data_IF_335472532841
#
_entry.id   IF_335472532841
#
_cell.length_a   1.000
_cell.length_b   1.000
_cell.length_c   1.000
_cell.angle_alpha   90.00
_cell.angle_beta   90.00
_cell.angle_gamma   90.00
#
_symmetry.space_group_name_H-M   'P 1'
#
loop_
_entity.id
_entity.type
_entity.pdbx_description
1 polymer ?
#
# COMPACT_ATOMS: atom_id res chain seq x y z
N UNK A 1 11.93 24.63 18.27
CA UNK A 1 12.04 23.83 18.76
C UNK A 1 11.02 22.95 19.82
N UNK A 2 9.85 23.30 19.85
CA UNK A 2 8.43 22.48 20.15
C UNK A 2 8.50 21.54 19.41
N UNK A 3 8.60 21.54 17.71
CA UNK A 3 8.19 20.55 16.76
C UNK A 3 9.43 19.64 16.96
N UNK A 4 10.40 19.54 17.20
CA UNK A 4 11.74 18.71 17.43
C UNK A 4 11.63 17.73 18.88
N UNK A 5 11.00 18.24 19.32
CA UNK A 5 10.49 17.94 21.28
C UNK A 5 9.37 16.53 20.54
N UNK A 6 8.38 17.41 19.51
CA UNK A 6 7.03 16.34 19.44
C UNK A 6 7.49 15.15 19.12
N UNK A 7 8.33 15.47 17.47
CA UNK A 7 8.95 14.71 16.93
C UNK A 7 10.06 12.99 17.81
N UNK A 8 10.91 13.44 18.60
CA UNK A 8 11.34 12.93 19.43
C UNK A 8 10.37 12.07 20.40
N UNK A 9 9.85 12.24 21.11
CA UNK A 9 8.33 11.90 21.62
C UNK A 9 7.49 11.10 20.96
N UNK A 10 7.01 11.49 19.68
CA UNK A 10 6.48 10.12 18.73
C UNK A 10 7.30 9.32 18.69
N UNK A 11 8.57 9.20 18.09
CA UNK A 11 9.41 8.01 17.56
C UNK A 11 9.83 7.83 18.87
N UNK A 12 10.14 8.19 19.85
CA UNK A 12 10.49 7.62 21.47
C UNK A 12 9.41 5.98 21.72
N UNK A 13 8.07 6.85 22.04
CA UNK A 13 6.85 6.19 21.94
C UNK A 13 6.82 4.64 21.08
N UNK A 14 6.94 5.38 19.94
CA UNK A 14 6.96 4.21 18.26
C UNK A 14 5.20 4.85 17.51
N UNK A 15 4.91 5.91 17.84
CA UNK A 15 3.78 6.70 17.28
C UNK A 15 4.10 7.28 16.09
N UNK A 16 5.35 7.15 16.30
CA UNK A 16 5.31 7.58 14.32
C UNK A 16 4.87 6.65 13.02
N UNK A 17 4.40 7.07 12.26
CA UNK A 17 4.50 6.13 11.03
C UNK A 17 5.85 6.54 9.82
N UNK A 18 6.03 5.17 9.79
CA UNK A 18 7.71 5.18 8.99
C UNK A 18 6.95 6.04 7.57
N UNK A 19 6.03 5.79 7.00
CA UNK A 19 5.59 6.49 5.50
C UNK A 19 7.17 6.41 4.42
N UNK A 20 7.76 7.14 4.19
CA UNK A 20 8.57 7.56 3.38
C UNK A 20 10.29 6.84 4.09
N UNK A 21 10.32 7.21 5.50
CA UNK A 21 11.05 7.66 6.02
C UNK A 21 11.77 6.06 7.15
N UNK A 22 11.80 5.17 6.62
CA UNK A 22 12.74 4.34 6.78
C UNK A 22 13.73 3.63 6.22
N UNK A 23 14.67 2.47 7.10
CA UNK A 23 16.06 1.83 6.13
C UNK A 23 15.02 0.94 5.40
N UNK A 24 15.34 0.77 4.08
CA UNK A 24 15.14 0.32 2.94
C UNK A 24 16.36 -0.87 2.64
N UNK A 25 16.33 -2.27 2.42
CA UNK A 25 17.15 -3.68 2.30
C UNK A 25 16.87 -3.46 0.90
N UNK A 26 17.96 -4.38 0.13
CA UNK A 26 17.85 -5.29 -1.17
C UNK A 26 17.17 -6.32 -1.37
N UNK A 27 17.04 -6.94 0.02
CA UNK A 27 15.99 -8.48 -0.08
C UNK A 27 14.57 -7.73 0.34
N UNK A 28 14.05 -6.38 0.62
CA UNK A 28 12.71 -6.69 0.60
C UNK A 28 11.71 -6.05 -1.03
N UNK A 29 10.50 -6.80 -0.40
CA UNK A 29 9.63 -6.67 -1.17
C UNK A 29 8.28 -5.74 -1.16
N UNK A 30 8.28 -4.85 -2.20
CA UNK A 30 7.31 -4.15 -1.55
C UNK A 30 5.65 -4.16 -2.60
N UNK A 31 5.13 -4.29 -1.59
CA UNK A 31 3.30 -4.17 -2.77
C UNK A 31 2.95 -3.03 -2.15
N UNK A 32 2.70 -2.43 -3.17
CA UNK A 32 2.46 -0.86 -3.79
C UNK A 32 1.26 -0.64 -4.51
N UNK A 33 -0.05 0.10 -4.44
CA UNK A 33 -1.15 0.64 -4.72
C UNK A 33 -1.61 1.43 -4.74
N UNK A 34 -2.56 2.45 -5.43
CA UNK A 34 -2.88 4.09 -4.73
C UNK A 34 -4.05 3.01 -3.65
N UNK A 35 -4.25 4.06 -3.02
CA UNK A 35 -5.34 3.53 -1.93
C UNK A 35 -6.88 3.13 -2.65
N UNK A 36 -7.27 2.69 -2.03
CA UNK A 36 -8.58 1.98 -2.66
C UNK A 36 -8.35 0.70 -3.73
N UNK A 37 -6.83 0.43 -4.37
CA UNK A 37 -6.74 -0.18 -5.44
C UNK A 37 -6.60 -1.31 -4.85
N UNK A 38 -6.96 -2.39 -3.74
CA UNK A 38 -7.62 -3.60 -3.14
C UNK A 38 -6.06 -3.89 -2.79
N UNK A 39 -5.63 -2.75 -1.08
CA UNK A 39 -4.48 -3.16 -1.21
C UNK A 39 -5.10 -4.11 0.26
N UNK A 40 -6.05 -3.95 1.07
CA UNK A 40 -6.33 -5.09 1.91
C UNK A 40 -6.47 -6.51 1.39
N UNK A 41 -6.76 -6.37 0.56
CA UNK A 41 -7.12 -8.28 -0.18
C UNK A 41 -5.86 -8.67 -0.49
N UNK A 42 -5.06 -8.12 -1.13
CA UNK A 42 -3.91 -8.53 -1.44
C UNK A 42 -2.47 -9.02 -0.25
N UNK A 43 -2.68 -7.85 0.83
CA UNK A 43 -1.98 -8.43 1.91
C UNK A 43 -2.32 -9.36 2.87
N UNK A 44 -3.71 -9.96 2.32
CA UNK A 44 -4.56 -10.89 3.37
C UNK A 44 -4.22 -12.19 2.38
N UNK A 45 -4.13 -12.15 0.91
CA UNK A 45 -3.65 -13.55 -0.30
C UNK A 45 -2.85 -13.54 0.29
N UNK A 46 -1.14 -12.32 0.19
CA UNK A 46 -0.23 -13.12 0.52
C UNK A 46 -0.19 -13.57 1.75
N UNK A 47 -0.31 -12.92 2.94
CA UNK A 47 -0.55 -13.35 4.43
C UNK A 47 -0.93 -15.12 4.40
N UNK A 48 -1.70 -15.25 3.91
CA UNK A 48 -2.35 -16.50 4.34
C UNK A 48 -1.12 -17.75 3.21
N UNK A 49 -0.70 -17.21 1.82
CA UNK A 49 0.26 -18.21 1.50
C UNK A 49 1.55 -18.08 2.35
N UNK A 50 2.01 -17.20 3.18
CA UNK A 50 2.99 -17.28 3.32
C UNK A 50 2.76 -17.88 5.07
N UNK A 51 1.54 -18.05 5.50
CA UNK A 51 1.64 -18.79 6.89
C UNK A 51 0.23 -19.03 6.84
N UNK A 52 0.47 -20.35 6.44
CA UNK A 52 -0.68 -21.28 6.15
C UNK A 52 -0.78 -22.20 7.65
N UNK A 53 -0.12 -21.45 8.15
CA UNK A 53 -0.70 -22.20 10.08
C UNK A 53 -1.26 -21.30 11.22
N UNK A 54 -1.49 -20.18 10.43
CA UNK A 54 -2.02 -18.51 11.06
C UNK A 54 -2.74 -18.49 10.40
N UNK A 55 -4.16 -18.18 11.04
CA UNK A 55 -5.11 -17.52 11.18
C UNK A 55 -4.98 -15.92 11.17
N UNK A 56 -5.10 -15.76 9.73
CA UNK A 56 -5.10 -14.09 8.92
C UNK A 56 -6.32 -13.14 9.44
N UNK A 57 -5.95 -12.34 9.88
CA UNK A 57 -7.12 -11.31 10.49
C UNK A 57 -6.58 -9.78 10.55
N UNK A 58 -7.77 -9.33 10.80
CA UNK A 58 -7.69 -7.54 11.07
C UNK A 58 -6.38 -7.29 11.89
N UNK A 59 -6.91 -8.47 13.12
CA UNK A 59 -5.80 -8.13 14.22
C UNK A 59 -4.12 -8.46 13.71
N UNK A 60 -3.81 -9.30 13.48
CA UNK A 60 -2.51 -10.02 12.89
C UNK A 60 -2.08 -9.10 11.86
N UNK A 61 -2.50 -8.61 10.60
CA UNK A 61 -2.39 -8.42 9.50
C UNK A 61 -1.24 -7.16 9.58
N UNK A 62 -0.83 -6.31 10.28
CA UNK A 62 0.32 -5.77 10.04
C UNK A 62 1.16 -6.28 10.85
N UNK A 63 1.65 -7.35 11.45
CA UNK A 63 2.32 -8.20 12.08
C UNK A 63 3.00 -8.81 11.01
N UNK A 64 1.83 -9.49 10.36
CA UNK A 64 2.47 -10.70 9.00
C UNK A 64 3.22 -9.63 7.75
N UNK A 65 2.23 -8.52 7.25
CA UNK A 65 2.42 -8.17 6.48
C UNK A 65 2.30 -6.39 6.66
N UNK A 66 3.42 -5.35 7.21
CA UNK A 66 3.57 -4.36 7.70
C UNK A 66 3.09 -3.46 6.40
N UNK A 67 2.30 -2.08 6.76
CA UNK A 67 2.08 -1.24 6.10
C UNK A 67 2.89 0.14 6.53
N UNK A 68 3.64 -0.06 5.64
CA UNK A 68 4.39 1.76 6.45
C UNK A 68 3.89 2.90 6.55
N UNK A 69 2.56 3.12 6.64
CA UNK A 69 1.57 3.97 7.13
C UNK A 69 1.28 3.57 8.38
N UNK A 70 1.16 2.13 8.98
CA UNK A 70 0.61 1.52 9.88
C UNK A 70 2.12 1.12 10.94
N UNK A 71 2.96 1.12 10.55
CA UNK A 71 4.44 0.58 11.49
C UNK A 71 5.10 2.00 11.66
N UNK A 72 5.81 2.38 12.65
CA UNK A 72 7.28 2.99 12.81
C UNK A 72 7.74 2.33 12.29
N UNK A 73 9.11 3.63 11.92
CA UNK A 73 10.66 3.37 11.34
C UNK A 73 10.98 2.60 12.37
N UNK A 74 11.06 2.70 13.36
CA UNK A 74 11.91 1.45 14.43
C UNK A 74 11.23 0.22 14.71
N UNK A 75 9.93 -0.50 14.49
CA UNK A 75 9.18 -1.53 13.84
C UNK A 75 9.98 -2.39 13.18
N UNK A 76 9.54 -1.37 11.34
CA UNK A 76 9.90 -2.35 10.18
C UNK A 76 11.54 -2.32 10.62
N UNK A 77 12.56 -1.55 11.39
CA UNK A 77 13.80 -1.99 11.48
C UNK A 77 14.07 -3.39 11.79
N UNK A 78 13.43 -2.92 12.89
CA UNK A 78 13.85 -4.86 13.98
C UNK A 78 12.94 -6.27 13.41
N UNK A 79 12.10 -5.92 12.10
CA UNK A 79 11.42 -6.98 11.94
C UNK A 79 12.49 -8.04 11.38
N UNK A 80 12.19 -9.18 11.27
CA UNK A 80 12.80 -10.45 10.56
C UNK A 80 12.95 -10.15 9.04
N UNK A 81 13.94 -10.64 8.23
CA UNK A 81 14.44 -9.99 6.92
C UNK A 81 14.29 -11.56 6.23
N UNK A 82 13.54 -11.96 4.87
CA UNK A 82 13.51 -10.85 4.28
C UNK A 82 12.04 -10.30 4.92
N UNK A 83 11.62 -8.73 4.28
CA UNK A 83 10.54 -8.34 4.42
C UNK A 83 9.38 -8.25 3.39
N UNK A 84 8.14 -8.47 3.64
CA UNK A 84 7.16 -7.87 2.13
C UNK A 84 6.54 -6.56 3.05
N UNK A 85 6.26 -5.74 2.66
CA UNK A 85 5.94 -4.27 2.77
C UNK A 85 4.62 -3.37 1.94
N UNK A 86 3.44 -3.07 2.72
CA UNK A 86 2.91 -2.74 1.61
C UNK A 86 3.05 -1.40 2.05
N UNK A 87 3.03 -0.55 1.05
CA UNK A 87 2.98 0.86 0.51
C UNK A 87 1.83 1.66 -0.32
N UNK A 88 1.59 2.60 -0.53
CA UNK A 88 0.60 3.68 -0.84
C UNK A 88 1.44 4.61 -1.57
N UNK A 89 2.65 5.15 -0.96
CA UNK A 89 3.31 6.10 -1.78
C UNK A 89 3.81 6.04 -3.10
N UNK A 90 4.03 7.34 -3.82
CA UNK A 90 4.52 7.67 -4.94
C UNK A 90 6.26 6.69 -5.04
N UNK A 91 6.08 6.68 -6.58
CA UNK A 91 7.56 5.94 -7.03
C UNK A 91 8.65 6.43 -5.89
N UNK A 92 9.85 5.51 -5.22
CA UNK A 92 10.54 5.65 -4.74
C UNK A 92 11.43 4.51 -4.99
N UNK A 93 12.93 4.76 -5.24
CA UNK A 93 13.90 4.60 -6.32
C UNK A 93 14.80 3.42 -5.56
N UNK A 94 14.80 3.51 -3.86
CA UNK A 94 15.19 2.99 -2.97
C UNK A 94 13.99 1.28 -2.94
N UNK A 95 12.91 1.25 -3.86
CA UNK A 95 12.10 -0.09 -3.50
C UNK A 95 12.46 -1.22 -5.11
N UNK A 96 13.26 -1.93 -4.52
CA UNK A 96 14.14 -2.48 -5.79
C UNK A 96 13.47 -3.76 -6.13
N UNK A 97 12.15 -4.56 -5.21
CA UNK A 97 11.38 -5.53 -6.04
C UNK A 97 10.08 -4.84 -5.70
N UNK A 98 9.49 -4.73 -6.70
CA UNK A 98 7.56 -4.20 -6.43
C UNK A 98 6.83 -5.12 -6.82
N UNK A 99 5.58 -5.23 -6.56
CA UNK A 99 4.35 -5.60 -7.02
C UNK A 99 3.79 -4.57 -6.96
N UNK A 100 3.09 -3.84 -7.71
CA UNK A 100 2.00 -2.91 -8.34
C UNK A 100 0.79 -3.41 -8.51
N UNK A 101 -0.34 -3.35 -7.65
CA UNK A 101 -1.49 -3.31 -8.03
C UNK A 101 -1.87 -1.99 -8.52
N UNK A 102 -2.39 -2.22 -9.88
CA UNK A 102 -3.29 -0.84 -10.66
C UNK A 102 -4.92 -1.44 -10.54
N UNK A 103 -5.72 -0.20 -10.39
CA UNK A 103 -7.21 -0.37 -10.04
C UNK A 103 -7.87 0.41 -11.34
N UNK A 104 -8.80 0.39 -11.69
CA UNK A 104 -9.57 1.31 -12.77
C UNK A 104 -10.34 2.28 -11.88
N UNK A 105 -9.52 3.75 -12.37
CA UNK A 105 -9.85 4.72 -11.55
C UNK A 105 -11.06 5.50 -11.66
N UNK A 106 -11.70 4.72 -12.22
CA UNK A 106 -13.21 4.91 -11.97
C UNK A 106 -13.96 4.25 -10.29
N UNK A 107 -13.84 3.55 -10.62
CA UNK A 107 -13.76 2.43 -9.42
C UNK A 107 -13.36 2.59 -8.55
N UNK A 108 -12.48 2.63 -7.78
CA UNK A 108 -11.39 3.45 -7.30
C UNK A 108 -11.82 4.86 -6.47
N UNK A 109 -12.59 6.12 -7.60
CA UNK A 109 -12.74 7.46 -6.78
C UNK A 109 -14.42 6.50 -6.22
N UNK A 110 -15.43 5.68 -6.77
CA UNK A 110 -16.40 5.48 -6.01
C UNK A 110 -15.64 4.53 -4.66
N UNK A 111 -14.71 3.77 -4.26
CA UNK A 111 -14.40 3.16 -3.52
C UNK A 111 -13.81 4.38 -2.14
N UNK A 112 -13.60 5.21 -2.67
CA UNK A 112 -13.06 6.21 -1.74
C UNK A 112 -13.92 7.18 -1.33
N UNK A 113 -14.82 7.55 -2.25
CA UNK A 113 -16.17 8.36 -1.79
C UNK A 113 -17.00 7.74 -0.73
N UNK A 114 -17.34 6.49 -0.70
CA UNK A 114 -17.65 5.52 0.30
C UNK A 114 -16.81 5.53 1.32
N UNK A 115 -15.54 5.30 1.26
CA UNK A 115 -14.81 5.30 2.52
C UNK A 115 -14.53 6.57 3.51
N UNK A 116 -14.76 7.78 2.51
CA UNK A 116 -15.06 8.98 3.25
C UNK A 116 -15.76 9.08 4.33
N UNK A 117 -16.98 8.60 3.13
CA UNK A 117 -18.45 8.78 3.95
C UNK A 117 -18.57 8.11 5.04
N UNK A 118 -18.42 6.96 5.27
CA UNK A 118 -18.58 5.68 6.09
C UNK A 118 -17.04 6.37 7.37
N UNK A 119 -16.27 7.25 7.17
CA UNK A 119 -15.64 7.67 7.94
C UNK A 119 -15.43 9.23 8.63
N UNK A 120 -17.09 9.64 7.77
CA UNK A 120 -17.72 10.76 8.29
C UNK A 120 -16.42 12.08 7.62
N UNK A 121 -15.69 11.87 7.25
CA UNK A 121 -14.46 12.60 6.47
C UNK A 121 -15.22 13.85 5.25
N UNK A 122 -16.57 13.53 4.59
CA UNK A 122 -17.37 14.52 3.89
C UNK A 122 -18.65 14.21 4.37
N UNK A 123 -19.55 14.94 4.22
CA UNK A 123 -21.44 15.29 4.60
C UNK A 123 -21.85 13.80 3.62
N UNK A 124 -23.18 13.54 4.57
CA UNK A 124 -23.93 11.86 4.05
C UNK A 124 -24.56 12.63 2.70
N UNK A 125 -24.91 13.98 1.97
CA UNK A 125 -25.88 14.22 1.02
C UNK A 125 -24.25 14.74 0.02
N UNK A 126 -23.11 14.79 0.46
CA UNK A 126 -22.00 15.10 -0.49
C UNK A 126 -22.06 14.87 -2.24
N UNK A 127 -21.98 16.28 -2.68
CA UNK A 127 -22.55 15.61 -4.01
C UNK A 127 -21.02 14.89 -4.88
N UNK A 128 -21.33 13.65 -5.24
CA UNK A 128 -20.40 12.62 -5.75
C UNK A 128 -19.84 13.56 -7.16
N UNK A 129 -20.35 14.39 -8.27
CA UNK A 129 -19.34 15.18 -8.83
C UNK A 129 -18.55 15.89 -8.67
N UNK A 130 -18.86 16.92 -7.48
CA UNK A 130 -18.01 17.54 -6.81
C UNK A 130 -16.73 16.97 -6.26
N UNK A 131 -16.92 15.27 -5.42
CA UNK A 131 -16.08 14.86 -5.09
C UNK A 131 -15.29 13.99 -6.34
N UNK A 132 -15.94 13.96 -7.71
CA UNK A 132 -15.10 13.03 -8.84
C UNK A 132 -14.00 14.03 -9.00
N UNK A 133 -14.53 15.29 -8.82
CA UNK A 133 -13.67 16.56 -9.72
C UNK A 133 -12.94 16.70 -8.60
N UNK A 134 -12.39 17.04 -6.95
CA UNK A 134 -11.31 16.97 -6.43
C UNK A 134 -10.83 15.96 -6.37
N UNK A 135 -11.29 14.57 -6.63
CA UNK A 135 -10.36 13.60 -6.74
C UNK A 135 -9.39 13.65 -8.27
N UNK A 136 -10.01 14.21 -9.32
CA UNK A 136 -9.20 14.23 -10.47
C UNK A 136 -8.17 15.12 -10.38
N UNK A 137 -8.09 16.39 -9.02
CA UNK A 137 -7.40 17.38 -8.82
C UNK A 137 -6.26 16.55 -7.79
N UNK A 138 -6.37 15.44 -7.27
CA UNK A 138 -5.30 15.25 -6.13
C UNK A 138 -5.80 15.27 -4.65
N UNK A 139 -6.89 16.32 -4.46
CA UNK A 139 -7.43 16.93 -3.26
C UNK A 139 -7.76 15.83 -2.28
N UNK A 140 -8.37 14.60 -2.59
CA UNK A 140 -8.58 13.77 -1.70
C UNK A 140 -8.02 12.85 -1.26
N UNK A 141 -6.55 12.43 -1.37
CA UNK A 141 -5.45 11.74 -0.79
C UNK A 141 -4.13 12.20 -0.46
N UNK A 142 -3.85 12.31 0.32
CA UNK A 142 -2.40 12.40 1.09
C UNK A 142 -1.65 12.05 -0.12
N UNK A 143 -1.65 11.25 -0.83
CA UNK A 143 -0.67 9.91 -1.80
C UNK A 143 -0.89 10.62 -3.40
N UNK A 144 -1.02 12.25 -3.04
CA UNK A 144 -1.37 12.72 -4.57
C UNK A 144 -2.46 12.36 -5.38
N UNK A 145 -2.36 12.55 -6.49
CA UNK A 145 -3.60 12.13 -7.64
C UNK A 145 -3.05 10.76 -7.91
N UNK A 146 -4.42 9.99 -8.35
CA UNK A 146 -4.21 8.98 -9.14
C UNK A 146 -3.70 8.68 -10.11
N UNK A 147 -3.63 9.59 -11.10
CA UNK A 147 -3.01 10.23 -12.39
C UNK A 147 -1.40 10.17 -11.61
N UNK A 148 -1.38 10.82 -11.09
CA UNK A 148 0.36 11.32 -10.89
C UNK A 148 0.97 9.89 -10.18
N UNK A 149 0.54 9.47 -9.23
CA UNK A 149 0.94 8.17 -8.25
C UNK A 149 1.09 6.98 -9.21
N UNK A 150 0.15 6.41 -10.35
CA UNK A 150 0.44 5.44 -10.73
C UNK A 150 1.33 5.55 -12.11
N UNK A 151 0.97 7.08 -12.19
CA UNK A 151 2.17 7.08 -13.70
C UNK A 151 3.40 7.39 -13.33
N UNK A 152 3.70 7.66 -12.05
CA UNK A 152 4.79 7.54 -11.58
C UNK A 152 5.74 6.29 -11.46
N UNK A 153 5.56 5.30 -11.25
CA UNK A 153 5.34 3.90 -11.20
C UNK A 153 5.09 3.26 -12.29
N UNK A 154 4.53 3.35 -12.90
CA UNK A 154 4.26 2.71 -14.69
C UNK A 154 5.38 3.83 -15.56
N UNK A 155 5.60 4.86 -15.30
CA UNK A 155 6.98 5.37 -15.98
C UNK A 155 8.10 4.67 -15.44
N UNK A 156 8.98 4.26 -14.15
CA UNK A 156 9.66 3.62 -13.27
C UNK A 156 10.39 2.30 -13.82
N UNK A 157 8.44 1.96 -14.06
CA UNK A 157 9.29 0.00 -14.32
C UNK A 157 9.88 -0.61 -15.23
N UNK A 158 10.30 0.31 -15.92
CA UNK A 158 11.72 0.18 -16.92
C UNK A 158 11.41 -1.29 -17.50
N UNK A 159 10.23 -1.74 -17.60
CA UNK A 159 11.00 -3.48 -18.02
C UNK A 159 11.56 -4.37 -17.45
N UNK A 160 11.31 -4.07 -15.89
CA UNK A 160 12.71 -4.54 -15.13
C UNK A 160 11.71 -5.72 -14.42
N UNK A 161 12.62 -6.75 -14.28
CA UNK A 161 12.14 -8.27 -14.24
C UNK A 161 12.11 -8.15 -12.81
N UNK A 162 12.22 -7.31 -11.76
CA UNK A 162 11.87 -6.51 -10.46
C UNK A 162 10.79 -5.54 -10.32
N UNK A 163 9.85 -5.26 -11.18
CA UNK A 163 8.74 -4.69 -11.13
C UNK A 163 7.43 -5.77 -11.53
N UNK A 164 6.79 -6.26 -11.23
CA UNK A 164 5.19 -7.19 -11.34
C UNK A 164 4.22 -6.40 -11.41
N UNK A 165 3.40 -6.06 -12.43
CA UNK A 165 2.27 -5.10 -12.40
C UNK A 165 0.86 -6.12 -12.75
N UNK A 166 0.13 -6.53 -11.63
CA UNK A 166 -1.01 -6.54 -11.60
C UNK A 166 -2.36 -5.80 -11.33
N UNK A 167 -3.40 -6.13 -12.26
CA UNK A 167 -4.88 -5.90 -12.45
C UNK A 167 -5.66 -6.33 -11.13
N UNK A 168 -5.86 -5.43 -10.42
CA UNK A 168 -7.45 -5.91 -9.28
C UNK A 168 -8.20 -5.94 -9.55
N UNK A 169 -8.14 -6.08 -10.91
CA UNK A 169 -10.11 -7.00 -11.95
C UNK A 169 -9.45 -8.01 -12.32
N UNK A 170 -8.17 -8.43 -12.33
CA UNK A 170 -7.58 -9.59 -12.90
C UNK A 170 -7.07 -10.17 -11.66
N UNK A 171 -6.96 -10.21 -10.09
CA UNK A 171 -7.00 -10.34 -8.94
C UNK A 171 -8.49 -11.02 -8.36
N UNK A 172 -9.31 -10.26 -8.78
CA UNK A 172 -10.50 -10.98 -8.59
C UNK A 172 -11.24 -12.06 -9.49
N UNK A 173 -10.91 -11.87 -10.70
CA UNK A 173 -11.06 -12.54 -11.22
C UNK A 173 -10.60 -14.20 -11.53
N UNK A 174 -9.57 -13.92 -11.27
CA UNK A 174 -8.39 -14.79 -11.89
C UNK A 174 -7.33 -15.13 -10.49
N UNK A 175 -7.67 -15.16 -9.10
CA UNK A 175 -7.22 -15.20 -7.80
C UNK A 175 -6.05 -16.16 -7.96
N UNK A 176 -6.34 -17.46 -8.17
CA UNK A 176 -5.06 -18.35 -8.23
C UNK A 176 -3.82 -17.87 -9.01
N UNK A 177 -4.45 -17.61 -10.65
CA UNK A 177 -3.63 -17.36 -11.51
C UNK A 177 -2.03 -15.73 -10.94
N UNK A 178 -3.19 -15.24 -10.45
CA UNK A 178 -2.40 -13.58 -9.86
C UNK A 178 -1.37 -13.89 -8.84
N UNK A 179 -1.96 -14.78 -7.89
CA UNK A 179 -1.57 -15.08 -6.08
C UNK A 179 -0.27 -16.41 -7.03
N UNK A 180 -0.30 -17.02 -7.69
CA UNK A 180 0.63 -17.83 -8.14
C UNK A 180 2.04 -17.15 -8.92
N UNK A 181 1.88 -15.95 -9.51
CA UNK A 181 2.78 -15.05 -10.16
C UNK A 181 3.58 -14.06 -8.93
N UNK A 182 2.58 -13.65 -8.12
CA UNK A 182 2.85 -13.39 -6.84
C UNK A 182 4.10 -14.11 -5.63
N UNK A 183 3.59 -15.88 -5.42
CA UNK A 183 4.42 -16.57 -5.11
C UNK A 183 5.79 -16.82 -5.39
N UNK A 184 5.63 -16.75 -6.95
CA UNK A 184 7.32 -17.31 -8.20
C UNK A 184 8.24 -16.13 -7.86
N UNK A 185 7.79 -15.01 -7.48
CA UNK A 185 8.30 -13.60 -7.52
C UNK A 185 8.97 -13.05 -6.06
N UNK A 186 8.44 -13.86 -5.16
CA UNK A 186 8.78 -13.16 -4.20
C UNK A 186 9.95 -14.14 -3.13
N UNK A 187 10.34 -15.02 -3.94
CA UNK A 187 10.94 -16.37 -4.05
C UNK A 187 10.71 -16.99 -2.49
N UNK A 188 9.80 -17.87 -2.77
CA UNK A 188 9.43 -19.19 -1.57
C UNK A 188 9.51 -20.20 -2.45
N UNK A 189 10.81 -20.84 -2.55
CA UNK A 189 11.31 -21.86 -2.62
C UNK A 189 12.77 -21.67 -2.44
#
# INVERSE_FOLDING_TARGET
MIYGIRFVVKYLLGKDTAERNFAVYPDDTFIISYPRSGSTWSRFLVSNLLHPDIEVSFANIDELLPATSSRSRRALKRMPRPRIIKSHNYFDHRYRNVIYIVRDPRDVVLSEYRFILKGRGIEDNYPIDAFVARFLKGEVSTYGSWKQNVGTWIAARGGSERFLLLRYEDLVAKTAIELSKIAHRTKFG
#
